data_IF_283077096888
#
_entry.id   IF_283077096888
#
_cell.length_a   1.000
_cell.length_b   1.000
_cell.length_c   1.000
_cell.angle_alpha   90.00
_cell.angle_beta   90.00
_cell.angle_gamma   90.00
#
_symmetry.space_group_name_H-M   'P 1'
#
loop_
_entity.id
_entity.type
_entity.pdbx_description
1 polymer ?
#
# COMPACT_ATOMS: atom_id res chain seq x y z
N UNK A 1 -6.62 10.71 6.01
CA UNK A 1 -5.53 12.41 6.52
C UNK A 1 -4.63 12.34 7.18
N UNK A 2 -3.78 11.35 6.10
CA UNK A 2 -2.25 11.00 5.70
C UNK A 2 -1.70 11.27 4.86
N UNK A 3 -0.55 10.55 4.82
CA UNK A 3 0.07 10.99 3.65
C UNK A 3 -0.52 10.71 2.28
N UNK A 4 -0.86 9.60 1.98
CA UNK A 4 -1.53 8.80 0.61
C UNK A 4 -2.78 10.30 0.42
N UNK A 5 -3.45 10.34 1.42
CA UNK A 5 -4.43 11.53 1.22
C UNK A 5 -3.79 12.29 0.51
N UNK A 6 -2.55 13.81 1.09
CA UNK A 6 -1.86 14.63 0.94
C UNK A 6 -1.51 14.81 -0.78
N UNK A 7 -0.90 13.21 -1.40
CA UNK A 7 -0.77 13.28 -2.48
C UNK A 7 -1.42 13.15 -3.33
N UNK A 8 -2.91 12.77 -2.99
CA UNK A 8 -3.89 12.58 -3.73
C UNK A 8 -4.46 14.10 -3.45
N UNK A 9 -4.96 15.18 -2.65
CA UNK A 9 -5.34 16.31 -2.55
C UNK A 9 -4.76 17.24 -3.56
N UNK A 10 -3.09 16.69 -3.83
CA UNK A 10 -2.07 17.72 -4.54
C UNK A 10 -2.30 17.30 -6.05
N UNK A 11 -2.68 16.09 -6.50
CA UNK A 11 -3.56 15.61 -7.74
C UNK A 11 -4.95 16.10 -8.30
N UNK A 12 -5.71 16.03 -7.27
CA UNK A 12 -6.64 16.58 -7.23
C UNK A 12 -6.89 18.80 -7.18
N UNK A 13 -6.04 19.20 -6.69
CA UNK A 13 -6.04 20.59 -6.67
C UNK A 13 -5.33 21.25 -7.83
N UNK A 14 -4.20 20.46 -8.51
CA UNK A 14 -3.68 20.54 -9.74
C UNK A 14 -4.78 20.67 -10.84
N UNK A 15 -5.37 19.88 -10.45
CA UNK A 15 -6.98 20.01 -11.65
C UNK A 15 -7.52 21.18 -11.25
N UNK A 16 -7.56 21.73 -9.88
CA UNK A 16 -8.65 22.97 -9.75
C UNK A 16 -9.99 22.05 -8.71
N UNK A 17 -10.01 21.39 -8.51
CA UNK A 17 -11.09 20.41 -7.78
C UNK A 17 -10.84 20.57 -6.57
N UNK A 18 -11.43 20.92 -5.17
CA UNK A 18 -11.65 20.83 -3.54
C UNK A 18 -11.76 19.76 -3.39
N UNK A 19 -10.81 19.69 -2.41
CA UNK A 19 -10.78 18.30 -1.37
C UNK A 19 -11.04 19.16 -0.19
N UNK A 20 -11.86 18.15 0.91
CA UNK A 20 -12.40 18.14 2.42
C UNK A 20 -11.96 17.01 2.49
N UNK A 21 -11.47 16.91 3.72
CA UNK A 21 -10.71 15.32 4.77
C UNK A 21 -11.18 15.43 6.00
N UNK A 22 -11.35 14.09 6.07
CA UNK A 22 -12.42 13.65 7.39
C UNK A 22 -11.51 12.77 8.35
N UNK A 23 -11.26 12.44 9.24
CA UNK A 23 -10.28 11.83 11.01
C UNK A 23 -9.30 12.84 10.93
N UNK A 24 -9.16 14.75 10.46
CA UNK A 24 -7.98 15.23 10.60
C UNK A 24 -8.00 16.12 10.30
N UNK A 25 -7.19 17.08 11.61
CA UNK A 25 -7.26 18.56 11.66
C UNK A 25 -6.11 19.17 10.30
N UNK A 26 -6.35 20.71 10.43
CA UNK A 26 -5.67 21.22 9.71
C UNK A 26 -3.79 20.94 9.97
N UNK A 27 -3.64 20.64 10.39
CA UNK A 27 -2.31 20.11 10.81
C UNK A 27 -1.88 18.90 10.18
N UNK A 28 -2.62 17.63 10.03
CA UNK A 28 -2.40 16.81 9.40
C UNK A 28 -1.73 16.78 8.18
N UNK A 29 -1.43 15.69 7.67
CA UNK A 29 -0.41 15.90 6.26
C UNK A 29 -1.72 16.39 5.13
N UNK A 30 -2.91 15.08 5.25
CA UNK A 30 -3.58 16.01 3.80
C UNK A 30 -4.49 17.34 4.25
N UNK A 31 -4.53 17.69 6.15
CA UNK A 31 -5.66 19.00 6.13
C UNK A 31 -4.70 20.30 5.29
N UNK A 32 -2.98 20.10 5.77
CA UNK A 32 -2.26 21.27 5.01
C UNK A 32 -2.66 21.37 4.03
N UNK A 33 -3.00 20.45 2.84
CA UNK A 33 -3.20 20.84 1.77
C UNK A 33 -4.85 20.72 1.03
N UNK A 34 -6.11 20.18 1.88
CA UNK A 34 -7.07 20.63 2.08
C UNK A 34 -7.70 21.95 1.87
N UNK A 35 -9.15 22.06 1.10
CA UNK A 35 -9.90 23.25 1.65
C UNK A 35 -10.68 23.18 3.02
N UNK A 36 -11.07 22.23 3.13
CA UNK A 36 -12.10 21.72 4.14
C UNK A 36 -11.88 20.62 5.01
N UNK A 37 -11.46 20.87 6.57
CA UNK A 37 -10.88 19.81 7.68
C UNK A 37 -12.27 19.23 8.86
N UNK A 38 -12.48 18.35 8.45
CA UNK A 38 -13.32 17.31 9.56
C UNK A 38 -12.48 16.42 10.75
N UNK A 39 -11.90 17.57 11.69
CA UNK A 39 -11.68 17.10 12.96
C UNK A 39 -12.13 16.09 13.45
N UNK A 40 -12.80 14.90 13.50
CA UNK A 40 -13.96 14.30 14.07
C UNK A 40 -13.43 13.11 13.67
N UNK A 41 -14.35 12.11 15.00
CA UNK A 41 -14.45 10.47 15.33
C UNK A 41 -15.31 9.87 13.99
N UNK A 42 -14.88 8.81 12.95
CA UNK A 42 -15.51 8.41 12.24
C UNK A 42 -17.16 7.76 13.02
N UNK A 43 -17.05 7.78 14.23
CA UNK A 43 -18.73 7.54 14.86
C UNK A 43 -19.33 8.48 15.40
N UNK A 44 -18.98 9.80 14.72
CA UNK A 44 -19.95 10.76 14.63
C UNK A 44 -20.46 10.89 13.50
N UNK A 45 -22.17 10.48 13.30
CA UNK A 45 -23.02 10.28 12.14
C UNK A 45 -22.98 11.47 12.02
N UNK A 46 -23.47 12.84 12.88
CA UNK A 46 -23.80 14.29 12.48
C UNK A 46 -22.55 14.37 11.43
N UNK A 47 -21.43 14.60 12.01
CA UNK A 47 -20.41 15.03 11.02
C UNK A 47 -19.93 14.62 10.02
N UNK A 48 -20.00 13.31 9.82
CA UNK A 48 -20.39 12.22 8.21
C UNK A 48 -21.33 12.67 7.26
N UNK A 49 -22.63 12.99 8.33
CA UNK A 49 -23.61 14.00 7.30
C UNK A 49 -23.36 15.03 6.91
N UNK A 50 -22.78 16.03 7.46
CA UNK A 50 -22.09 17.33 7.40
C UNK A 50 -20.85 17.32 5.96
N UNK A 51 -19.77 16.42 6.30
CA UNK A 51 -19.11 16.08 5.51
C UNK A 51 -19.64 15.58 4.12
N UNK A 52 -20.33 14.67 3.91
CA UNK A 52 -21.14 14.17 3.09
C UNK A 52 -22.12 15.23 2.08
N UNK A 53 -22.40 16.22 2.89
CA UNK A 53 -23.23 17.56 2.49
C UNK A 53 -22.36 17.87 1.50
N UNK A 54 -21.17 18.81 1.44
CA UNK A 54 -20.31 19.20 0.95
C UNK A 54 -18.77 18.72 0.26
N UNK A 55 -19.41 17.19 -0.57
CA UNK A 55 -18.51 16.34 -1.28
C UNK A 55 -19.31 15.58 -2.34
N UNK A 56 -18.93 15.74 -3.42
CA UNK A 56 -19.58 14.80 -5.09
C UNK A 56 -19.14 13.96 -4.39
N UNK A 57 -18.06 13.21 -3.97
CA UNK A 57 -17.43 11.92 -3.90
C UNK A 57 -16.60 11.76 -3.06
N UNK A 58 -16.29 10.42 -2.39
CA UNK A 58 -15.13 9.96 -1.43
C UNK A 58 -14.66 9.14 -1.61
N UNK A 59 -13.21 8.92 -1.24
CA UNK A 59 -12.70 8.00 -1.28
C UNK A 59 -11.36 7.98 0.09
N UNK A 60 -10.92 6.30 0.37
CA UNK A 60 -10.14 6.60 1.23
C UNK A 60 -8.56 6.00 0.84
N UNK A 61 -7.77 6.77 1.67
CA UNK A 61 -6.41 6.44 1.40
C UNK A 61 -5.95 5.24 2.47
N UNK A 62 -6.72 4.74 3.48
CA UNK A 62 -6.61 3.70 4.72
C UNK A 62 -7.29 2.92 5.02
N UNK A 63 -6.72 1.35 4.74
CA UNK A 63 -7.77 0.55 4.85
C UNK A 63 -8.23 0.10 6.24
N UNK A 64 -7.61 0.06 7.15
CA UNK A 64 -8.09 0.41 8.53
C UNK A 64 -9.06 1.58 9.60
N UNK A 65 -9.97 2.07 8.09
CA UNK A 65 -10.93 2.87 8.34
C UNK A 65 -12.52 1.98 8.61
N UNK A 66 -12.85 2.78 9.81
CA UNK A 66 -14.35 1.84 9.98
C UNK A 66 -15.46 1.82 9.11
N UNK A 67 -15.88 0.36 8.83
CA UNK A 67 -16.20 -0.02 7.34
C UNK A 67 -17.79 0.61 7.56
N UNK A 68 -18.42 0.53 9.22
CA UNK A 68 -19.75 1.36 9.35
C UNK A 68 -19.55 2.63 8.85
N UNK A 69 -18.74 3.83 9.07
CA UNK A 69 -18.49 4.90 8.53
C UNK A 69 -18.17 5.02 7.00
N UNK A 70 -18.10 4.03 6.11
CA UNK A 70 -17.83 4.00 4.71
C UNK A 70 -18.95 3.41 4.29
N UNK A 71 -19.65 2.63 4.74
CA UNK A 71 -21.37 2.36 4.71
C UNK A 71 -22.25 3.31 4.49
N UNK A 72 -21.84 3.87 5.75
CA UNK A 72 -23.06 5.42 6.15
C UNK A 72 -22.69 6.31 4.86
N UNK A 73 -21.96 6.67 4.67
CA UNK A 73 -21.53 7.46 3.59
C UNK A 73 -21.72 6.98 2.32
N UNK A 74 -21.43 5.86 1.65
CA UNK A 74 -22.44 4.93 0.55
C UNK A 74 -23.50 5.51 0.12
N UNK A 75 -24.71 5.53 1.23
CA UNK A 75 -26.15 6.21 1.24
C UNK A 75 -25.95 7.23 0.64
N UNK A 76 -25.65 7.92 0.66
CA UNK A 76 -25.19 9.60 0.46
C UNK A 76 -24.26 10.11 -0.70
N UNK A 77 -23.58 9.74 -0.71
CA UNK A 77 -22.56 9.96 -2.12
C UNK A 77 -21.95 8.81 -2.16
N UNK A 78 -21.61 8.85 -3.95
CA UNK A 78 -20.49 7.40 -4.18
C UNK A 78 -19.23 8.02 -3.36
N UNK A 79 -19.43 6.49 -3.36
CA UNK A 79 -17.58 6.12 -2.46
C UNK A 79 -16.62 5.27 -3.41
N UNK A 80 -15.76 5.51 -2.96
CA UNK A 80 -14.98 4.53 -4.26
C UNK A 80 -13.42 4.39 -3.81
N UNK A 81 -13.18 3.11 -3.53
CA UNK A 81 -13.73 2.18 -4.02
C UNK A 81 -14.52 1.53 -2.66
N UNK A 82 -15.68 0.57 -3.03
CA UNK A 82 -16.40 0.37 -2.22
C UNK A 82 -16.05 -0.51 -0.98
N UNK A 83 -17.49 -0.23 -0.14
CA UNK A 83 -16.75 -0.81 1.12
C UNK A 83 -17.05 -2.19 0.93
N UNK A 84 -17.71 -3.03 -0.40
CA UNK A 84 -17.10 -4.57 0.10
C UNK A 84 -16.03 -5.05 -0.60
N UNK A 85 -15.25 -4.37 -1.46
CA UNK A 85 -13.47 -4.50 -1.27
C UNK A 85 -12.72 -3.47 0.14
N UNK A 86 -13.24 -2.90 0.58
CA UNK A 86 -13.06 -2.37 1.80
C UNK A 86 -12.80 -3.72 2.76
N UNK A 87 -14.11 -4.36 3.34
CA UNK A 87 -14.17 -4.92 4.27
C UNK A 87 -13.08 -6.50 3.36
N UNK A 88 -13.64 -6.76 2.49
CA UNK A 88 -12.45 -7.92 2.36
C UNK A 88 -10.78 -7.67 2.42
N UNK A 89 -10.53 -6.25 2.17
CA UNK A 89 -9.03 -6.10 2.26
C UNK A 89 -9.12 -5.88 3.39
N UNK A 90 -9.45 -5.59 4.53
CA UNK A 90 -9.42 -5.57 6.34
C UNK A 90 -9.50 -6.82 6.67
N UNK A 91 -9.42 -8.18 6.08
CA UNK A 91 -9.30 -9.24 6.79
C UNK A 91 -8.72 -10.57 5.79
N UNK A 92 -7.77 -10.91 5.86
CA UNK A 92 -7.22 -11.53 5.61
C UNK A 92 -7.86 -13.17 5.58
N UNK A 93 -8.64 -13.64 6.12
CA UNK A 93 -8.84 -14.78 5.69
C UNK A 93 -10.52 -14.59 4.43
N UNK A 94 -11.29 -13.54 4.89
CA UNK A 94 -11.83 -12.80 3.39
C UNK A 94 -11.09 -12.88 1.77
N UNK A 95 -10.02 -12.17 1.79
CA UNK A 95 -8.95 -11.91 0.97
C UNK A 95 -8.74 -13.03 0.32
N UNK A 96 -7.63 -13.84 1.25
CA UNK A 96 -7.34 -15.20 0.41
C UNK A 96 -8.47 -16.31 -0.03
N UNK A 97 -9.70 -16.27 0.78
CA UNK A 97 -10.93 -16.82 0.02
C UNK A 97 -11.25 -15.99 -1.18
N UNK A 98 -11.67 -14.66 -1.33
CA UNK A 98 -12.07 -14.32 -2.30
C UNK A 98 -10.83 -14.65 -3.85
N UNK A 99 -9.32 -14.39 -3.20
CA UNK A 99 -8.79 -14.62 -3.73
C UNK A 99 -8.98 -16.21 -4.64
N UNK A 100 -8.93 -17.10 -4.12
CA UNK A 100 -8.80 -18.38 -4.33
C UNK A 100 -9.86 -18.43 -5.32
N UNK A 101 -11.62 -18.05 -4.76
CA UNK A 101 -12.79 -18.22 -5.33
C UNK A 101 -12.65 -18.25 -7.18
N UNK A 102 -11.59 -17.32 -7.28
CA UNK A 102 -11.25 -16.73 -9.08
C UNK A 102 -9.88 -17.19 -9.31
N UNK A 103 -9.66 -18.75 -8.56
CA UNK A 103 -8.55 -18.87 -9.51
C UNK A 103 -6.98 -18.48 -8.86
N UNK A 104 -6.86 -17.23 -8.39
CA UNK A 104 -5.86 -16.72 -8.10
C UNK A 104 -5.25 -17.32 -6.61
N UNK A 105 -3.45 -17.76 -7.08
CA UNK A 105 -2.72 -18.49 -6.10
C UNK A 105 -2.52 -18.06 -4.91
N UNK A 106 -2.23 -17.77 -3.47
CA UNK A 106 -1.84 -17.40 -2.87
C UNK A 106 -1.27 -18.39 -1.72
N UNK A 107 -0.21 -18.14 -0.49
CA UNK A 107 0.31 -18.93 0.22
C UNK A 107 -1.00 -19.90 0.62
N UNK A 108 -0.68 -21.13 0.94
CA UNK A 108 -1.80 -21.95 1.82
C UNK A 108 -2.11 -21.64 3.12
N UNK A 109 -3.30 -21.61 3.57
CA UNK A 109 -3.77 -20.74 4.95
C UNK A 109 -4.90 -21.33 5.70
N UNK A 110 -4.87 -21.37 6.78
CA UNK A 110 -6.21 -22.13 7.57
C UNK A 110 -6.32 -21.07 8.44
N UNK A 111 -7.83 -21.20 9.08
CA UNK A 111 -8.29 -20.39 10.10
C UNK A 111 -8.26 -21.30 11.50
N UNK A 112 -7.64 -19.95 12.56
CA UNK A 112 -7.11 -20.45 13.55
C UNK A 112 -8.32 -20.00 14.47
N UNK A 113 -9.22 -20.80 14.95
CA UNK A 113 -10.03 -20.63 16.17
C UNK A 113 -9.86 -21.22 17.56
N UNK A 114 -9.02 -22.39 17.56
CA UNK A 114 -8.51 -23.00 18.94
C UNK A 114 -6.76 -23.73 18.78
N UNK A 115 -6.21 -23.79 19.92
CA UNK A 115 -4.70 -24.07 19.66
C UNK A 115 -4.72 -25.76 18.64
N UNK A 116 -5.96 -26.22 19.08
CA UNK A 116 -6.15 -27.63 18.17
C UNK A 116 -6.81 -27.13 16.78
N UNK A 117 -6.59 -25.91 15.90
CA UNK A 117 -6.80 -25.53 14.80
C UNK A 117 -5.29 -25.31 14.65
N UNK A 118 -4.17 -24.50 15.58
CA UNK A 118 -3.11 -24.19 15.06
C UNK A 118 -2.30 -25.32 15.29
N UNK A 119 -2.40 -26.32 15.96
CA UNK A 119 -1.14 -27.62 15.99
C UNK A 119 -1.66 -28.37 14.72
N UNK A 120 -2.72 -28.59 14.18
CA UNK A 120 -3.38 -29.17 12.69
C UNK A 120 -2.94 -28.55 11.45
N UNK A 121 -2.82 -27.32 11.38
CA UNK A 121 -2.45 -26.20 10.44
C UNK A 121 -0.74 -26.28 10.67
N UNK A 122 -0.19 -26.65 11.45
CA UNK A 122 1.44 -26.81 11.75
C UNK A 122 1.77 -27.98 10.92
N UNK A 123 0.64 -29.20 11.21
CA UNK A 123 1.42 -30.07 11.04
C UNK A 123 0.85 -30.23 9.46
N UNK A 124 0.21 -29.64 9.69
CA UNK A 124 -0.51 -29.82 7.76
C UNK A 124 0.43 -28.97 6.99
N UNK A 125 1.47 -27.48 7.60
CA UNK A 125 1.99 -27.14 6.91
C UNK A 125 3.91 -27.51 6.73
N UNK A 126 4.15 -29.05 7.26
CA UNK A 126 5.36 -29.50 7.83
C UNK A 126 6.00 -28.93 9.05
N UNK A 127 5.29 -28.56 9.77
CA UNK A 127 5.71 -28.16 10.73
C UNK A 127 5.78 -26.59 11.41
N UNK A 128 5.92 -25.72 10.55
CA UNK A 128 6.56 -24.23 10.48
C UNK A 128 5.39 -23.47 9.55
N UNK A 129 4.99 -22.28 10.24
CA UNK A 129 4.27 -21.25 9.58
C UNK A 129 4.28 -19.92 10.01
N UNK A 130 3.26 -18.86 9.44
CA UNK A 130 3.46 -17.68 10.04
C UNK A 130 2.15 -17.29 10.20
N UNK A 131 1.88 -17.28 11.95
CA UNK A 131 0.59 -16.90 12.82
C UNK A 131 0.12 -15.67 12.51
N UNK A 132 -1.41 -14.93 12.03
CA UNK A 132 -1.35 -13.51 12.34
C UNK A 132 -2.65 -13.23 12.72
N UNK A 133 -2.92 -11.97 13.23
CA UNK A 133 -4.19 -11.75 13.11
C UNK A 133 -4.80 -11.48 12.03
N UNK A 134 -6.23 -11.78 11.86
CA UNK A 134 -6.84 -11.46 10.73
C UNK A 134 -7.31 -10.90 10.17
N UNK A 135 -7.36 -9.68 11.07
CA UNK A 135 -7.46 -7.85 11.09
C UNK A 135 -6.31 -7.38 11.38
N UNK A 136 -6.55 -6.20 11.12
CA UNK A 136 -5.34 -4.78 11.92
C UNK A 136 -4.05 -5.26 11.68
N UNK A 137 -3.45 -6.01 11.62
CA UNK A 137 -2.04 -6.29 10.91
C UNK A 137 -1.41 -5.53 10.03
N UNK A 138 -0.43 -4.63 10.13
CA UNK A 138 0.58 -3.75 9.41
C UNK A 138 1.89 -3.85 9.79
N UNK A 139 3.07 -3.76 8.77
CA UNK A 139 4.74 -3.36 9.13
C UNK A 139 4.71 -4.40 9.68
N UNK A 140 4.72 -5.96 9.56
CA UNK A 140 4.76 -6.84 10.42
C UNK A 140 4.08 -6.85 11.39
N UNK A 141 3.30 -5.92 12.53
CA UNK A 141 2.62 -6.57 13.68
C UNK A 141 1.72 -7.23 13.25
N UNK A 142 1.19 -7.91 14.38
CA UNK A 142 0.34 -8.47 14.64
C UNK A 142 0.65 -10.07 14.53
N UNK A 143 1.76 -10.41 14.00
CA UNK A 143 2.40 -11.79 12.66
C UNK A 143 3.69 -12.48 13.96
N UNK A 144 3.46 -13.58 13.69
CA UNK A 144 4.97 -14.43 14.58
C UNK A 144 5.33 -15.40 13.52
N UNK A 145 6.12 -16.53 13.31
CA UNK A 145 6.86 -17.31 12.83
C UNK A 145 6.55 -18.02 13.92
N UNK A 146 6.44 -19.23 13.29
CA UNK A 146 6.20 -20.56 14.39
C UNK A 146 7.11 -22.17 13.81
N UNK A 147 7.35 -22.72 14.50
CA UNK A 147 8.03 -23.87 14.19
C UNK A 147 7.46 -24.67 15.14
N UNK A 148 7.76 -26.29 14.55
CA UNK A 148 7.60 -27.53 15.30
C UNK A 148 8.09 -27.46 17.41
N UNK A 149 8.86 -26.43 17.42
CA UNK A 149 9.30 -26.57 18.85
C UNK A 149 8.32 -25.53 19.58
N UNK A 150 7.49 -24.85 19.06
CA UNK A 150 6.33 -23.53 19.81
C UNK A 150 5.85 -24.68 20.92
N UNK A 151 5.65 -23.76 22.14
CA UNK A 151 4.12 -24.58 22.88
C UNK A 151 3.08 -23.48 22.07
N UNK A 152 2.09 -24.28 21.41
CA UNK A 152 1.56 -24.14 20.59
C UNK A 152 0.19 -23.29 21.78
N UNK A 153 -0.26 -24.15 22.90
CA UNK A 153 -1.28 -23.34 23.95
C UNK A 153 -0.75 -21.89 24.45
N UNK A 154 0.29 -22.05 24.91
CA UNK A 154 0.74 -20.97 25.36
C UNK A 154 1.16 -19.61 23.76
N UNK A 155 1.53 -20.01 22.80
CA UNK A 155 1.30 -18.93 21.44
C UNK A 155 -0.14 -18.57 21.26
N UNK A 156 -1.14 -19.30 21.07
CA UNK A 156 -2.27 -19.20 20.79
C UNK A 156 -3.16 -17.94 21.71
N UNK A 157 -2.70 -18.82 22.95
CA UNK A 157 -3.45 -17.77 24.69
C UNK A 157 -2.70 -16.02 24.45
N UNK A 158 -1.60 -15.94 24.04
CA UNK A 158 -0.86 -14.77 23.50
C UNK A 158 -1.79 -13.94 22.74
N UNK A 159 -2.76 -14.34 21.57
CA UNK A 159 -3.05 -13.38 20.80
C UNK A 159 -4.64 -12.98 21.68
N UNK A 160 -4.91 -13.57 22.48
CA UNK A 160 -6.10 -13.07 23.45
C UNK A 160 -7.31 -13.08 22.90
N UNK A 161 -7.79 -14.23 22.47
CA UNK A 161 -9.23 -14.70 21.69
C UNK A 161 -9.09 -13.71 20.07
N UNK A 162 -8.44 -13.21 19.74
CA UNK A 162 -8.75 -12.44 18.59
C UNK A 162 -8.19 -13.49 17.14
N UNK A 163 -9.48 -13.36 16.04
CA UNK A 163 -9.48 -14.14 15.21
C UNK A 163 -8.01 -14.22 14.32
N UNK A 164 -7.75 -15.48 13.69
CA UNK A 164 -6.70 -15.98 13.15
C UNK A 164 -5.95 -16.53 12.67
N UNK A 165 -4.94 -16.16 11.43
CA UNK A 165 -5.23 -16.99 10.53
C UNK A 165 -3.30 -17.57 10.10
N UNK A 166 -3.28 -19.04 10.46
CA UNK A 166 -1.99 -19.41 9.63
C UNK A 166 -1.78 -19.83 8.23
N UNK A 167 -0.28 -19.04 7.98
CA UNK A 167 -0.54 -18.95 6.78
C UNK A 167 1.45 -19.77 6.15
N UNK A 168 1.10 -21.16 5.38
CA UNK A 168 2.50 -21.49 4.84
C UNK A 168 3.53 -20.59 4.99
N UNK A 169 4.94 -20.78 5.03
CA UNK A 169 5.97 -20.42 4.90
C UNK A 169 6.30 -20.39 2.81
N UNK A 170 6.16 -19.41 2.60
CA UNK A 170 6.56 -19.40 1.09
C UNK A 170 7.69 -18.88 0.89
N UNK A 171 8.58 -19.86 0.38
CA UNK A 171 10.27 -19.79 -0.40
C UNK A 171 10.55 -18.76 -1.65
N UNK A 172 10.01 -17.63 -1.31
CA UNK A 172 10.03 -16.31 -2.30
C UNK A 172 11.46 -15.70 -2.50
N UNK A 173 11.70 -15.45 -3.88
CA UNK A 173 13.20 -15.10 -4.21
C UNK A 173 12.89 -13.30 -4.31
N UNK A 174 11.76 -12.48 -4.58
CA UNK A 174 11.41 -11.51 -5.12
C UNK A 174 9.96 -11.28 -4.27
N UNK A 175 9.78 -9.74 -3.39
CA UNK A 175 8.34 -9.42 -3.46
C UNK A 175 7.86 -8.40 -4.39
N UNK A 176 7.38 -8.42 -4.58
CA UNK A 176 6.88 -7.36 -6.22
C UNK A 176 5.33 -6.64 -6.18
N UNK A 177 5.44 -5.54 -6.10
CA UNK A 177 3.78 -5.22 -6.20
C UNK A 177 3.19 -4.63 -7.61
N UNK A 178 1.96 -4.40 -7.93
CA UNK A 178 1.52 -3.61 -9.33
C UNK A 178 0.52 -2.59 -8.81
N UNK A 179 0.95 -1.97 -9.37
CA UNK A 179 -0.66 -0.87 -8.76
C UNK A 179 -1.22 -0.54 -10.21
N UNK A 180 -2.36 -1.04 -10.08
CA UNK A 180 -3.56 -1.24 -10.94
C UNK A 180 -5.07 -0.09 -11.01
N UNK A 181 -5.49 0.35 -11.90
CA UNK A 181 -6.29 1.11 -11.80
C UNK A 181 -7.64 0.76 -12.64
N UNK A 182 -8.84 0.73 -11.90
CA UNK A 182 -10.39 0.29 -12.74
C UNK A 182 -11.20 1.89 -12.80
N UNK A 183 -11.78 2.27 -13.97
CA UNK A 183 -12.69 2.74 -13.99
C UNK A 183 -13.77 2.81 -14.21
N UNK A 184 -15.11 3.55 -14.01
CA UNK A 184 -16.58 3.36 -14.40
C UNK A 184 -16.57 2.62 -15.52
N UNK A 185 -16.29 3.44 -17.01
CA UNK A 185 -16.48 2.71 -17.86
C UNK A 185 -15.64 1.53 -18.67
N UNK A 186 -15.13 0.54 -17.64
CA UNK A 186 -14.56 -0.57 -17.90
C UNK A 186 -12.90 -0.34 -18.17
N UNK A 187 -12.46 0.73 -18.49
CA UNK A 187 -11.06 0.68 -18.46
C UNK A 187 -10.52 0.51 -17.84
N UNK A 188 -8.80 -0.19 -17.94
CA UNK A 188 -8.17 -0.52 -16.54
C UNK A 188 -6.49 0.35 -17.09
N UNK A 189 -5.65 0.50 -16.40
CA UNK A 189 -4.76 0.88 -16.20
C UNK A 189 -3.49 -0.35 -14.86
N UNK A 190 -2.88 -0.56 -15.97
CA UNK A 190 -1.83 -0.75 -15.36
C UNK A 190 -0.20 -0.57 -15.03
N UNK A 191 0.39 -0.15 -13.96
CA UNK A 191 1.74 0.50 -13.79
C UNK A 191 2.68 -0.67 -13.92
N UNK A 192 4.09 -0.24 -14.40
CA UNK A 192 5.55 -1.50 -14.28
C UNK A 192 5.03 -1.84 -12.78
N UNK A 193 5.12 -3.05 -13.25
CA UNK A 193 5.34 -3.82 -11.96
C UNK A 193 6.69 -3.45 -11.05
N UNK A 194 6.93 -3.21 -9.52
CA UNK A 194 7.80 -2.72 -8.95
C UNK A 194 8.29 -3.96 -8.15
N UNK A 195 9.73 -4.37 -7.78
CA UNK A 195 10.66 -4.76 -7.12
C UNK A 195 10.69 -4.17 -5.43
N UNK A 196 9.84 -5.03 -4.54
CA UNK A 196 10.06 -4.55 -3.42
C UNK A 196 11.09 -5.02 -2.48
N UNK A 197 11.83 -4.34 -1.53
CA UNK A 197 12.26 -4.34 -0.84
C UNK A 197 12.35 -4.13 0.84
N UNK A 198 12.23 -5.05 1.77
CA UNK A 198 11.82 -4.71 2.90
C UNK A 198 12.38 -4.72 3.93
N UNK A 199 12.82 -3.36 4.96
CA UNK A 199 13.77 -4.02 5.81
C UNK A 199 12.58 -3.82 7.26
N UNK A 200 12.89 -5.15 7.98
CA UNK A 200 12.49 -5.14 9.21
C UNK A 200 10.72 -5.10 8.79
N UNK A 201 10.12 -5.71 7.88
CA UNK A 201 8.92 -5.75 7.51
C UNK A 201 8.21 -4.54 7.57
N UNK A 202 8.68 -3.51 7.15
CA UNK A 202 8.59 -2.22 6.47
C UNK A 202 9.27 -1.70 4.81
N UNK A 203 8.52 -1.60 4.01
CA UNK A 203 9.27 -1.02 2.62
C UNK A 203 9.97 -0.11 2.54
N UNK A 204 11.60 -0.43 2.65
CA UNK A 204 12.50 0.23 2.00
C UNK A 204 12.35 1.00 1.10
N UNK A 205 12.86 0.27 0.01
CA UNK A 205 13.15 0.78 -1.68
C UNK A 205 11.88 -0.17 -2.41
N UNK A 206 11.87 0.67 -3.46
CA UNK A 206 11.25 -0.12 -4.90
C UNK A 206 12.00 0.58 -6.23
N UNK A 207 11.86 -0.51 -6.85
CA UNK A 207 12.87 -0.12 -8.48
C UNK A 207 11.62 -0.66 -9.09
N UNK A 208 11.49 0.22 -10.83
CA UNK A 208 10.71 0.23 -11.33
C UNK A 208 11.21 0.70 -12.58
N UNK A 209 11.27 -0.15 -13.80
CA UNK A 209 11.06 -0.91 -14.34
C UNK A 209 12.16 -2.55 -13.23
N UNK A 210 11.73 -3.36 -12.68
CA UNK A 210 12.97 -4.16 -12.26
C UNK A 210 13.30 -5.25 -13.69
N UNK A 211 14.86 -5.07 -13.82
CA UNK A 211 15.46 -5.96 -14.67
C UNK A 211 15.72 -7.44 -14.40
N UNK A 212 14.84 -8.25 -13.00
CA UNK A 212 14.25 -9.35 -12.80
C UNK A 212 13.09 -9.80 -13.07
N UNK A 213 12.33 -9.51 -13.62
CA UNK A 213 11.42 -9.24 -13.87
C UNK A 213 10.95 -9.94 -15.65
N UNK A 214 10.69 -10.65 -15.55
CA UNK A 214 10.77 -11.26 -17.45
C UNK A 214 9.08 -10.50 -17.84
N UNK A 215 9.01 -10.82 -19.52
CA UNK A 215 8.27 -10.29 -19.62
C UNK A 215 6.58 -10.92 -19.40
N UNK A 216 6.96 -12.45 -19.32
CA UNK A 216 5.88 -12.94 -19.30
C UNK A 216 5.57 -12.84 -17.33
N UNK A 217 5.82 -12.98 -16.41
CA UNK A 217 5.60 -12.60 -15.21
C UNK A 217 5.46 -10.93 -15.02
N UNK A 218 5.44 -10.40 -15.47
CA UNK A 218 4.53 -8.81 -15.76
C UNK A 218 3.52 -9.28 -16.79
N UNK A 219 3.19 -9.92 -17.79
CA UNK A 219 1.92 -10.09 -17.97
C UNK A 219 1.35 -10.71 -17.27
N UNK A 220 1.97 -12.09 -16.80
CA UNK A 220 0.86 -13.08 -15.33
C UNK A 220 0.24 -11.58 -14.14
N UNK A 221 1.01 -11.00 -13.65
CA UNK A 221 0.92 -9.88 -12.49
C UNK A 221 -0.64 -9.27 -13.00
N UNK A 222 -0.37 -8.08 -14.58
CA UNK A 222 -1.38 -7.52 -15.12
C UNK A 222 -2.87 -8.56 -15.16
N UNK A 223 -2.60 -9.72 -15.51
CA UNK A 223 -3.43 -10.45 -15.75
C UNK A 223 -4.38 -10.77 -14.25
N UNK A 224 -3.38 -10.88 -13.14
CA UNK A 224 -3.80 -11.18 -11.87
C UNK A 224 -4.60 -10.19 -11.24
N UNK A 225 -3.67 -8.91 -11.81
CA UNK A 225 -4.26 -7.03 -11.29
C UNK A 225 -5.88 -6.93 -11.89
N UNK A 226 -6.12 -7.56 -13.28
CA UNK A 226 -7.26 -7.28 -14.01
C UNK A 226 -8.11 -8.49 -13.60
N UNK A 227 -7.96 -9.56 -13.10
CA UNK A 227 -9.21 -10.39 -12.31
C UNK A 227 -9.67 -9.66 -11.18
N UNK A 228 -8.92 -9.17 -10.59
CA UNK A 228 -9.17 -8.61 -8.69
C UNK A 228 -10.13 -7.63 -9.03
N UNK A 229 -9.51 -6.46 -10.21
CA UNK A 229 -10.30 -5.65 -10.70
C UNK A 229 -11.95 -5.66 -11.15
N UNK A 230 -11.79 -6.78 -11.83
CA UNK A 230 -13.31 -7.27 -12.46
C UNK A 230 -13.81 -7.82 -11.86
N UNK A 231 -13.56 -8.72 -10.86
CA UNK A 231 -14.25 -9.08 -9.39
C UNK A 231 -14.92 -8.25 -8.85
N UNK A 232 -13.71 -7.72 -8.24
CA UNK A 232 -14.78 -6.12 -7.23
C UNK A 232 -15.15 -5.37 -8.13
N UNK A 233 -15.60 -5.50 -8.97
CA UNK A 233 -15.40 -3.98 -10.18
C UNK A 233 -15.02 -2.74 -9.86
N UNK A 234 -13.84 -2.61 -9.68
CA UNK A 234 -12.74 -1.30 -8.86
C UNK A 234 -12.64 -0.44 -9.56
N UNK A 235 -13.55 0.82 -8.92
CA UNK A 235 -13.22 2.04 -9.50
C UNK A 235 -12.48 2.81 -8.53
N UNK A 236 -10.83 2.86 -8.86
CA UNK A 236 -9.95 3.92 -8.33
C UNK A 236 -8.67 2.94 -8.49
N UNK A 237 -7.75 2.85 -7.87
CA UNK A 237 -6.73 2.31 -7.69
C UNK A 237 -6.22 1.27 -6.72
N UNK A 238 -5.93 -0.09 -7.26
CA UNK A 238 -5.67 -1.19 -6.69
C UNK A 238 -4.48 -1.37 -6.54
N UNK A 239 -3.63 -1.86 -5.41
CA UNK A 239 -2.18 -2.37 -5.35
C UNK A 239 -2.48 -3.69 -4.92
N UNK A 240 -1.78 -5.07 -5.59
CA UNK A 240 -1.24 -6.14 -5.90
C UNK A 240 -0.22 -6.29 -5.18
N UNK A 241 0.13 -6.79 -4.24
CA UNK A 241 1.33 -7.64 -3.70
C UNK A 241 1.62 -8.68 -3.94
N UNK A 242 3.00 -9.68 -4.24
CA UNK A 242 3.68 -10.56 -4.40
C UNK A 242 4.46 -11.14 -4.00
N UNK A 243 4.39 -12.76 -3.67
CA UNK A 243 5.59 -13.14 -3.76
C UNK A 243 6.11 -13.87 -4.81
N UNK A 244 7.33 -13.71 -5.50
CA UNK A 244 7.57 -14.63 -6.39
C UNK A 244 8.62 -15.59 -6.26
N UNK A 245 8.03 -16.69 -6.49
CA UNK A 245 9.15 -17.97 -6.24
C UNK A 245 10.09 -18.18 -7.22
N UNK A 246 11.06 -19.23 -7.13
CA UNK A 246 12.18 -19.77 -8.10
C UNK A 246 11.72 -19.91 -9.24
N UNK A 247 10.55 -20.86 -9.32
CA UNK A 247 9.97 -21.31 -10.62
C UNK A 247 9.21 -19.66 -11.12
N UNK A 248 9.41 -18.85 -11.17
CA UNK A 248 8.65 -17.33 -11.15
C UNK A 248 7.05 -17.49 -11.15
N UNK A 249 6.52 -18.80 -10.04
CA UNK A 249 5.07 -18.27 -10.05
C UNK A 249 5.08 -16.90 -9.24
N UNK A 250 3.73 -16.45 -9.25
CA UNK A 250 3.53 -14.92 -8.63
C UNK A 250 2.24 -15.67 -7.45
N UNK A 251 2.49 -15.35 -6.38
CA UNK A 251 1.06 -15.95 -4.98
C UNK A 251 0.70 -14.24 -4.61
N UNK A 252 -0.36 -14.17 -4.59
CA UNK A 252 -0.42 -12.88 -4.07
C UNK A 252 -0.78 -13.41 -2.55
N UNK A 253 0.10 -12.10 -1.80
CA UNK A 253 0.25 -11.75 -0.85
C UNK A 253 -0.86 -11.20 0.02
N UNK A 254 -1.12 -9.63 -0.61
CA UNK A 254 -2.18 -9.15 0.17
C UNK A 254 -2.64 -8.09 -1.17
N UNK A 255 -3.67 -7.49 -0.93
CA UNK A 255 -4.63 -6.33 -1.98
C UNK A 255 -4.83 -4.79 -0.94
N UNK A 256 -3.83 -3.82 -1.89
CA UNK A 256 -4.57 -2.57 -0.81
C UNK A 256 -5.51 -1.40 -1.75
N UNK A 257 -6.84 -1.66 -1.59
CA UNK A 257 -7.61 -0.68 -2.27
C UNK A 257 -7.59 0.64 -2.31
N UNK A 258 -6.29 0.86 -2.67
CA UNK A 258 -5.90 2.84 -2.60
C UNK A 258 -4.70 3.01 -3.22
N UNK A 259 -4.30 3.68 -3.30
CA UNK A 259 -2.54 4.33 -3.47
C UNK A 259 -1.97 3.57 -2.66
N UNK A 260 -0.92 2.83 -3.12
CA UNK A 260 0.58 2.06 -2.21
C UNK A 260 2.03 3.14 -2.25
N UNK A 261 2.32 2.89 -1.34
CA UNK A 261 3.77 3.29 -0.62
C UNK A 261 4.49 3.05 -2.39
N UNK A 262 4.57 1.29 -2.85
CA UNK A 262 5.33 1.14 -3.76
C UNK A 262 5.15 2.02 -5.30
N UNK A 263 3.83 2.47 -5.55
CA UNK A 263 3.86 2.96 -6.47
C UNK A 263 3.82 4.71 -6.20
N UNK A 264 4.77 4.99 -5.06
CA UNK A 264 5.36 6.78 -4.98
C UNK A 264 6.13 7.65 -6.07
N UNK A 265 7.08 6.06 -6.45
CA UNK A 265 7.88 6.44 -7.72
C UNK A 265 7.12 6.89 -8.92
N UNK A 266 5.69 6.54 -9.52
CA UNK A 266 4.71 7.13 -10.68
C UNK A 266 4.57 8.41 -10.20
N UNK A 267 5.06 9.49 -9.52
CA UNK A 267 4.56 10.41 -9.41
C UNK A 267 5.94 11.07 -10.03
N UNK A 268 6.90 10.69 -10.90
CA UNK A 268 7.88 11.48 -11.06
C UNK A 268 8.33 10.36 -12.68
N UNK A 269 8.25 9.31 -12.41
CA UNK A 269 8.17 8.12 -13.47
C UNK A 269 7.68 7.77 -14.42
N UNK A 270 6.42 8.42 -14.25
CA UNK A 270 5.21 8.07 -15.48
C UNK A 270 4.56 9.20 -15.67
N UNK A 271 3.51 9.08 -16.84
CA UNK A 271 3.01 10.31 -17.36
C UNK A 271 1.87 11.07 -16.19
N UNK A 272 1.12 9.99 -15.68
CA UNK A 272 0.11 10.20 -14.99
C UNK A 272 0.37 9.43 -13.50
N UNK A 273 0.89 9.99 -12.68
CA UNK A 273 0.81 9.03 -11.55
C UNK A 273 -0.29 7.99 -11.13
N UNK A 274 -0.06 6.99 -10.02
CA UNK A 274 -1.00 6.85 -9.19
C UNK A 274 -1.99 7.28 -8.42
N UNK A 275 -1.79 8.48 -8.30
CA UNK A 275 -2.61 9.61 -7.12
C UNK A 275 -4.22 10.37 -7.96
N UNK A 276 -3.00 10.67 -9.52
CA UNK A 276 -3.94 11.41 -10.25
C UNK A 276 -4.64 9.92 -11.00
N UNK A 277 -4.43 9.35 -11.46
CA UNK A 277 -5.42 7.73 -12.02
C UNK A 277 -6.74 7.56 -11.13
N UNK A 278 -6.02 7.91 -9.39
CA UNK A 278 -6.92 7.64 -8.21
C UNK A 278 -7.94 8.56 -8.51
N UNK A 279 -7.78 9.82 -8.15
CA UNK A 279 -8.29 11.30 -8.59
C UNK A 279 -9.33 10.85 -10.32
N UNK A 280 -8.66 10.72 -11.39
CA UNK A 280 -8.97 10.50 -12.65
C UNK A 280 -10.55 9.35 -12.12
N UNK A 281 -10.33 8.79 -11.79
CA UNK A 281 -10.62 7.41 -11.77
C UNK A 281 -12.33 7.81 -10.80
N UNK A 282 -11.92 8.21 -9.63
CA UNK A 282 -13.54 8.65 -8.82
C UNK A 282 -14.00 9.67 -8.92
N UNK A 283 -13.27 10.71 -9.49
CA UNK A 283 -13.77 11.63 -9.69
C UNK A 283 -14.69 11.79 -11.35
N UNK A 284 -14.75 10.11 -11.88
CA UNK A 284 -15.61 9.93 -13.38
C UNK A 284 -14.87 10.42 -14.59
N UNK A 285 -13.25 10.95 -14.55
CA UNK A 285 -12.83 11.83 -15.59
C UNK A 285 -12.21 10.06 -16.26
N UNK A 286 -11.67 10.38 -17.78
CA UNK A 286 -10.81 9.77 -18.03
C UNK A 286 -9.65 8.78 -18.04
N UNK A 287 -9.29 7.84 -17.72
CA UNK A 287 -7.83 7.52 -17.68
C UNK A 287 -6.68 8.29 -18.27
N UNK A 288 -5.78 8.66 -17.20
CA UNK A 288 -4.26 9.05 -17.47
C UNK A 288 -3.11 7.96 -18.45
N UNK A 289 -2.25 8.88 -18.98
CA UNK A 289 -1.55 7.30 -19.50
C UNK A 289 -0.54 7.22 -18.37
N UNK A 290 -0.44 5.85 -18.53
CA UNK A 290 0.61 5.10 -17.04
C UNK A 290 1.74 4.58 -17.54
N UNK A 291 2.07 4.86 -19.19
CA UNK A 291 3.57 5.00 -19.34
C UNK A 291 4.65 5.29 -18.50
N UNK A 292 5.79 4.14 -18.53
CA UNK A 292 7.02 4.95 -17.96
C UNK A 292 7.75 5.71 -18.86
N UNK A 293 7.83 6.97 -17.99
CA UNK A 293 9.28 7.98 -18.64
C UNK A 293 10.34 7.54 -18.33
N UNK A 294 11.18 7.14 -17.55
CA UNK A 294 12.21 6.34 -16.89
C UNK A 294 12.41 5.77 -16.20
N UNK A 295 13.56 5.19 -16.24
CA UNK A 295 13.43 3.97 -14.59
C UNK A 295 13.52 4.52 -13.15
N UNK A 296 13.03 4.35 -12.25
CA UNK A 296 13.12 4.56 -11.00
C UNK A 296 13.07 4.19 -9.78
N UNK A 297 13.91 4.00 -9.02
CA UNK A 297 14.37 3.78 -7.67
C UNK A 297 13.62 5.14 -6.54
N UNK A 298 12.73 4.49 -5.41
CA UNK A 298 11.92 4.98 -4.61
C UNK A 298 12.60 4.71 -3.56
N UNK A 299 12.69 5.71 -2.32
CA UNK A 299 13.42 5.39 -1.21
C UNK A 299 12.45 5.81 0.31
N UNK A 300 12.32 5.53 0.87
CA UNK A 300 11.15 5.31 2.21
C UNK A 300 12.47 6.29 2.98
N UNK A 301 11.85 7.45 3.41
CA UNK A 301 12.45 8.51 4.75
C UNK A 301 11.42 7.88 5.81
N UNK A 302 11.99 7.40 6.68
CA UNK A 302 11.72 6.90 8.43
C UNK A 302 12.05 7.55 9.09
N UNK A 303 11.18 8.03 10.27
CA UNK A 303 11.77 9.22 11.56
C UNK A 303 13.06 8.79 11.84
N UNK A 304 13.68 7.51 12.50
CA UNK A 304 14.72 7.01 12.83
C UNK A 304 16.05 7.43 11.86
N UNK A 305 15.40 7.62 9.93
CA UNK A 305 16.66 8.45 9.09
C UNK A 305 16.91 9.67 9.34
N UNK A 306 15.78 10.37 9.98
CA UNK A 306 15.82 11.97 9.89
C UNK A 306 16.47 12.67 11.23
N UNK A 307 16.58 11.80 11.88
CA UNK A 307 17.08 12.09 13.45
C UNK A 307 18.97 12.49 13.51
N UNK A 308 19.32 12.15 12.23
CA UNK A 308 21.28 12.43 11.56
C UNK A 308 20.85 13.26 10.35
N UNK A 309 20.25 13.78 9.96
CA UNK A 309 19.80 14.24 8.64
C UNK A 309 20.35 16.30 8.73
N UNK A 310 21.47 16.43 8.22
CA UNK A 310 21.70 18.19 8.99
C UNK A 310 21.00 18.69 7.45
N UNK A 311 21.21 20.17 7.79
CA UNK A 311 20.69 20.82 6.98
C UNK A 311 21.44 20.86 5.44
N UNK A 312 22.84 20.88 6.01
CA UNK A 312 23.73 20.68 4.72
C UNK A 312 23.65 19.12 4.19
N UNK A 313 23.07 18.20 4.70
CA UNK A 313 23.12 17.07 4.29
C UNK A 313 21.72 16.93 3.47
N UNK A 314 20.63 17.74 3.61
CA UNK A 314 19.60 17.95 3.02
C UNK A 314 19.72 19.08 1.70
N UNK A 315 21.30 20.13 2.16
CA UNK A 315 21.36 20.95 0.59
C UNK A 315 21.46 20.29 -0.53
N UNK A 316 22.86 19.17 0.06
CA UNK A 316 23.45 18.09 -0.75
C UNK A 316 22.46 17.35 -1.74
N UNK A 317 21.65 16.41 -0.83
CA UNK A 317 20.38 15.57 -1.85
C UNK A 317 19.61 16.35 -2.25
N UNK A 318 19.08 17.71 -2.43
CA UNK A 318 18.42 18.53 -2.92
C UNK A 318 19.31 18.94 -4.45
N UNK A 319 20.74 18.98 -3.86
CA UNK A 319 21.85 19.61 -5.26
C UNK A 319 22.22 18.04 -6.38
N UNK A 320 21.23 16.79 -5.97
CA UNK A 320 21.74 15.82 -6.52
C UNK A 320 20.50 16.22 -7.74
N UNK A 321 21.35 15.74 -9.04
CA UNK A 321 20.64 15.67 -10.35
C UNK A 321 19.55 14.30 -10.09
N UNK A 322 17.86 14.95 -10.67
CA UNK A 322 17.07 13.60 -10.70
C UNK A 322 16.65 12.93 -9.08
N UNK A 323 16.95 13.62 -8.22
CA UNK A 323 16.58 13.62 -7.20
C UNK A 323 15.40 14.42 -6.65
N UNK A 324 14.25 13.51 -6.24
CA UNK A 324 12.42 13.91 -5.88
C UNK A 324 12.34 13.82 -4.54
N UNK A 325 12.57 15.05 -3.46
CA UNK A 325 11.88 14.88 -1.82
C UNK A 325 10.53 15.30 -2.20
N UNK A 326 9.84 14.20 -1.72
CA UNK A 326 8.34 14.28 -0.59
C UNK A 326 8.42 14.06 0.21
N UNK A 327 8.15 15.19 1.49
CA UNK A 327 7.88 14.93 2.85
C UNK A 327 6.39 15.43 3.26
N UNK A 328 6.16 14.23 4.19
CA UNK A 328 4.48 14.13 3.82
C UNK A 328 4.25 15.57 5.28
N UNK A 329 4.77 16.41 5.72
CA UNK A 329 4.50 17.20 7.09
C UNK A 329 3.81 16.59 7.92
N UNK A 330 4.13 15.67 8.64
CA UNK A 330 4.60 15.08 9.86
C UNK A 330 5.10 15.52 10.90
N UNK A 331 4.12 16.20 12.38
CA UNK A 331 5.36 17.15 12.98
C UNK A 331 6.33 16.35 14.14
N UNK A 332 5.82 14.73 14.11
CA UNK A 332 6.65 13.97 15.34
C UNK A 332 7.52 12.83 13.92
N UNK A 333 8.97 13.00 14.12
CA UNK A 333 9.89 11.49 13.99
C UNK A 333 9.73 10.83 14.59
N UNK A 334 9.16 9.31 14.40
CA UNK A 334 9.12 8.44 15.33
C UNK A 334 9.76 7.42 14.24
N UNK A 335 10.45 6.43 15.69
CA UNK A 335 11.44 4.99 14.55
C UNK A 335 10.21 4.48 13.94
N UNK A 336 10.68 4.17 12.60
CA UNK A 336 9.65 3.50 11.86
C UNK A 336 8.65 4.44 11.06
N UNK A 337 8.52 5.65 11.18
CA UNK A 337 7.52 5.97 10.63
C UNK A 337 7.57 6.42 9.46
N UNK A 338 7.11 6.64 8.49
CA UNK A 338 7.16 6.92 7.03
C UNK A 338 6.27 8.25 7.49
N UNK A 339 7.63 9.70 6.75
CA UNK A 339 7.88 10.65 6.70
C UNK A 339 7.67 11.39 5.51
N UNK A 340 8.40 10.74 4.91
CA UNK A 340 8.31 11.03 3.20
C UNK A 340 9.18 10.01 2.47
N UNK A 341 9.58 10.08 0.96
CA UNK A 341 10.01 9.50 0.26
C UNK A 341 11.34 10.18 -0.57
N UNK A 342 12.38 9.71 -0.53
CA UNK A 342 13.03 10.02 -2.30
C UNK A 342 12.49 8.98 -3.45
N UNK A 343 12.46 10.09 -4.66
CA UNK A 343 12.58 9.25 -6.09
C UNK A 343 13.45 9.60 -6.59
N UNK A 344 14.44 8.88 -7.56
CA UNK A 344 15.42 9.01 -8.04
C UNK A 344 15.17 8.22 -9.59
N UNK A 345 15.41 9.19 -10.79
CA UNK A 345 15.37 8.71 -12.07
C UNK A 345 16.42 8.61 -12.77
N UNK A 346 16.99 7.81 -13.64
CA UNK A 346 17.74 7.92 -14.56
C UNK A 346 17.70 7.09 -15.99
N UNK A 347 18.03 7.50 -16.95
CA UNK A 347 17.80 6.60 -18.63
C UNK A 347 18.55 5.20 -17.93
N UNK A 348 19.48 5.08 -17.11
CA UNK A 348 20.25 3.85 -16.73
C UNK A 348 19.65 3.56 -15.25
N UNK A 349 18.92 1.95 -15.16
CA UNK A 349 18.14 2.03 -13.68
C UNK A 349 19.54 1.81 -12.49
N UNK A 350 20.63 1.46 -13.17
CA UNK A 350 22.16 1.35 -11.95
C UNK A 350 22.25 2.74 -12.00
N UNK A 351 22.30 3.44 -12.62
CA UNK A 351 22.29 5.21 -12.78
C UNK A 351 21.66 5.47 -11.06
N UNK A 352 20.26 5.49 -11.26
CA UNK A 352 19.00 5.84 -10.43
C UNK A 352 19.29 5.11 -9.26
N UNK A 353 20.18 3.61 -8.99
CA UNK A 353 20.16 2.77 -7.68
C UNK A 353 21.98 3.91 -7.25
N UNK A 354 22.51 3.76 -7.91
CA UNK A 354 23.61 4.72 -7.41
C UNK A 354 23.58 5.63 -6.63
N UNK A 355 22.67 6.20 -7.24
CA UNK A 355 22.07 8.07 -6.93
C UNK A 355 21.51 7.89 -5.38
N UNK A 356 20.35 7.14 -5.36
CA UNK A 356 19.52 6.25 -4.53
C UNK A 356 20.75 6.35 -3.35
N UNK A 357 21.50 5.67 -3.14
CA UNK A 357 22.48 4.77 -2.24
C UNK A 357 23.26 5.95 -1.83
N UNK A 358 23.63 6.99 -2.82
CA UNK A 358 24.33 8.45 -2.69
C UNK A 358 23.28 9.34 -1.71
N UNK A 359 22.28 9.57 -1.82
CA UNK A 359 21.19 9.80 -1.08
C UNK A 359 21.04 9.19 0.47
N UNK A 360 21.04 8.36 0.66
CA UNK A 360 21.14 7.48 1.72
C UNK A 360 22.30 7.97 2.48
N UNK A 361 23.41 8.08 2.02
CA UNK A 361 24.62 8.22 2.43
C UNK A 361 25.10 9.59 3.24
N UNK A 362 24.50 10.17 2.52
CA UNK A 362 24.56 11.86 2.40
C UNK A 362 23.47 12.24 3.60
N UNK A 363 22.45 11.73 3.72
CA UNK A 363 21.54 11.61 4.84
C UNK A 363 22.26 10.84 6.42
N UNK A 364 23.54 10.37 5.99
CA UNK A 364 23.23 9.71 7.15
C UNK A 364 22.89 8.13 7.44
N UNK A 365 22.03 7.57 6.54
CA UNK A 365 21.41 6.68 6.68
C UNK A 365 22.37 4.98 6.29
N UNK A 366 22.92 4.49 7.29
CA UNK A 366 24.22 3.39 7.09
C UNK A 366 23.42 2.26 7.19
N UNK A 367 21.92 1.91 7.37
CA UNK A 367 21.27 0.41 7.30
C UNK A 367 21.52 0.31 5.88
N UNK A 368 22.29 -1.43 5.94
CA UNK A 368 22.00 -1.99 4.61
C UNK A 368 20.53 -2.45 4.22
#
# INVERSE_FOLDING_TARGET
AGQLGRMFAVAARQAGYRVAVFGGGPDSPCGQVSDFCFDKSFADSAALEEFAAVVDVVSYEYENIPLDAVKFLEQRVPVYPDSNLLQTAQHRLLEKRAMRSIGIPTADFVAVNSAEDLQAGLSEFGGEGILKTATLGYDGKGQQRLDSSCDVQQVYASFNGVELILESIVPFELELSIVACGFADGTRKFFTPSVNHHVNHILDCSVAPAAQLSTEVVQRAEQIAAAILDHFQVIGVLCVEFFMTADQQLLVNEIAPRPHNSGHLTIESTAASQFEQQFRAVSGLPSGNVRPLRPAVMLNLLGDHLEHATADAWREVFGLEDVHVHMYGKQEARRGRKMGHLTVLDDVLENAEKRARQARRILGWTGE
#
